data_IF_921684456038
#
_entry.id   IF_921684456038
#
_cell.length_a   1.000
_cell.length_b   1.000
_cell.length_c   1.000
_cell.angle_alpha   90.00
_cell.angle_beta   90.00
_cell.angle_gamma   90.00
#
_symmetry.space_group_name_H-M   'P 1'
#
loop_
_entity.id
_entity.type
_entity.pdbx_description
1 polymer ?
#
# COMPACT_ATOMS: atom_id res chain seq x y z
N UNK A 1 61.53 42.81 -5.03
CA UNK A 1 62.48 43.43 -4.08
C UNK A 1 62.58 42.41 -2.77
N UNK A 2 63.61 42.13 -3.00
CA UNK A 2 64.11 40.98 -1.57
C UNK A 2 65.40 42.32 -0.11
N UNK A 3 64.19 41.87 0.70
CA UNK A 3 64.36 42.42 2.06
C UNK A 3 64.71 40.86 2.44
N UNK A 4 66.33 40.34 2.98
CA UNK A 4 66.57 39.21 3.93
C UNK A 4 66.89 40.29 5.08
N UNK A 5 66.27 39.83 6.10
CA UNK A 5 66.80 39.95 7.83
C UNK A 5 67.33 38.89 8.91
N UNK A 6 68.29 38.40 8.96
CA UNK A 6 68.21 37.05 10.20
C UNK A 6 68.44 37.84 11.15
N UNK A 7 68.14 36.97 12.05
CA UNK A 7 68.88 37.52 13.58
C UNK A 7 68.49 35.81 14.85
N UNK A 8 69.07 34.95 14.85
CA UNK A 8 70.20 34.34 15.86
C UNK A 8 70.01 34.82 17.28
N UNK A 9 69.71 33.66 17.75
CA UNK A 9 69.05 33.28 19.60
C UNK A 9 69.52 32.17 19.98
N UNK A 10 70.09 31.50 20.14
CA UNK A 10 70.19 29.78 21.09
C UNK A 10 69.99 30.09 22.52
N UNK A 11 69.57 28.50 22.97
CA UNK A 11 69.86 28.59 24.30
C UNK A 11 68.83 27.87 24.75
N UNK A 12 68.18 26.58 25.89
CA UNK A 12 68.65 25.88 25.75
C UNK A 12 67.93 24.50 26.70
N UNK A 13 67.80 23.57 26.29
CA UNK A 13 67.28 22.31 27.16
C UNK A 13 66.21 22.42 28.27
N UNK A 14 65.28 21.49 28.05
CA UNK A 14 64.85 19.96 29.36
C UNK A 14 64.29 19.39 28.44
N UNK A 15 64.66 18.44 28.94
CA UNK A 15 64.19 16.89 28.75
C UNK A 15 63.14 16.56 29.74
N UNK A 16 61.94 15.99 29.38
CA UNK A 16 61.20 15.25 30.00
C UNK A 16 60.91 13.62 29.55
N UNK A 17 61.43 13.05 30.11
CA UNK A 17 60.47 11.33 29.36
C UNK A 17 59.97 11.11 30.88
N UNK A 18 58.46 11.33 30.56
CA UNK A 18 57.39 10.33 31.25
C UNK A 18 56.33 9.83 30.15
N UNK A 19 56.01 8.73 29.51
CA UNK A 19 55.55 7.79 30.25
C UNK A 19 54.51 7.29 29.73
N UNK A 20 53.65 6.03 29.56
CA UNK A 20 52.78 5.79 28.34
C UNK A 20 51.16 6.02 29.50
N UNK A 21 50.32 6.57 28.66
CA UNK A 21 49.29 5.56 28.60
C UNK A 21 48.61 5.25 27.54
N UNK A 22 47.97 3.96 27.79
CA UNK A 22 47.20 3.58 26.68
C UNK A 22 45.60 4.66 25.92
N UNK A 23 45.30 4.56 24.93
CA UNK A 23 44.15 4.42 24.70
C UNK A 23 42.87 4.91 25.37
N UNK A 24 42.47 5.94 24.82
CA UNK A 24 40.87 6.46 25.51
C UNK A 24 39.74 6.74 23.60
N UNK A 25 39.44 5.63 24.22
CA UNK A 25 38.77 5.25 22.83
C UNK A 25 37.76 6.47 22.31
N UNK A 26 37.35 6.75 21.45
CA UNK A 26 35.98 8.05 20.50
C UNK A 26 34.99 7.64 21.62
N UNK A 27 34.33 8.22 22.07
CA UNK A 27 32.78 8.38 22.52
C UNK A 27 32.09 8.68 20.86
N UNK A 28 32.25 7.88 20.02
CA UNK A 28 31.50 8.03 18.88
C UNK A 28 30.47 6.56 19.31
N UNK A 29 29.02 7.30 18.94
CA UNK A 29 27.93 5.86 18.55
C UNK A 29 26.99 5.71 19.73
N UNK A 30 26.62 6.52 20.44
CA UNK A 30 25.30 6.12 21.80
C UNK A 30 24.13 6.01 20.13
N UNK A 31 24.16 5.34 19.14
CA UNK A 31 23.40 5.16 18.05
C UNK A 31 22.72 3.75 18.06
N UNK A 32 23.68 2.89 18.55
CA UNK A 32 23.09 1.13 18.32
C UNK A 32 22.20 0.49 19.30
N UNK A 33 21.31 1.47 19.37
CA UNK A 33 20.01 0.55 19.10
C UNK A 33 19.18 1.08 17.97
N UNK A 34 19.72 0.17 16.87
CA UNK A 34 18.88 0.20 15.48
C UNK A 34 17.57 -0.67 15.93
N UNK A 35 16.79 -0.10 16.28
CA UNK A 35 15.29 -0.49 15.72
C UNK A 35 15.13 0.01 14.43
N UNK A 36 15.72 -1.27 13.17
CA UNK A 36 15.36 -0.80 12.10
C UNK A 36 13.73 -0.46 12.08
N UNK A 37 13.35 0.45 11.72
CA UNK A 37 12.19 0.80 12.02
C UNK A 37 12.25 1.48 9.91
N UNK A 38 11.00 -0.06 9.45
CA UNK A 38 11.21 0.08 8.43
C UNK A 38 11.84 0.19 7.35
N UNK A 39 11.85 -0.24 6.50
CA UNK A 39 12.17 -0.16 5.21
C UNK A 39 10.87 1.22 4.57
N UNK A 40 12.21 1.94 4.05
CA UNK A 40 11.06 3.28 3.32
C UNK A 40 10.46 2.84 2.40
N UNK A 41 9.34 1.97 2.58
CA UNK A 41 8.16 1.52 1.72
C UNK A 41 7.79 3.01 0.82
N UNK A 42 8.17 2.68 -0.56
CA UNK A 42 8.04 3.76 -1.62
C UNK A 42 6.48 3.87 -1.97
N UNK A 43 5.31 4.57 -1.11
CA UNK A 43 4.80 5.06 -1.06
C UNK A 43 4.57 5.94 -2.96
N UNK A 44 3.55 5.54 -3.51
CA UNK A 44 2.84 6.21 -4.67
C UNK A 44 2.18 6.92 -4.24
N UNK A 45 1.24 8.09 -5.04
CA UNK A 45 0.16 8.46 -4.82
C UNK A 45 -0.18 8.63 -6.20
N UNK A 46 -1.44 8.01 -6.55
CA UNK A 46 -1.60 7.70 -7.49
C UNK A 46 -2.94 9.18 -7.49
N UNK A 47 -2.63 10.10 -8.45
CA UNK A 47 -3.75 11.25 -8.73
C UNK A 47 -4.95 11.13 -9.50
N UNK A 48 -4.76 10.14 -9.88
CA UNK A 48 -6.59 9.71 -10.42
C UNK A 48 -7.50 8.83 -9.69
N UNK A 49 -7.11 8.58 -8.61
CA UNK A 49 -8.04 7.76 -7.52
C UNK A 49 -7.90 8.47 -6.50
N UNK A 50 -6.72 9.77 -6.13
CA UNK A 50 -6.61 10.19 -5.17
C UNK A 50 -6.10 9.25 -4.19
N UNK A 51 -5.48 8.31 -4.06
CA UNK A 51 -5.11 7.16 -3.33
C UNK A 51 -3.55 7.36 -3.24
N UNK A 52 -2.65 6.72 -1.78
CA UNK A 52 -1.59 6.64 -1.49
C UNK A 52 -1.05 5.02 -1.00
N UNK A 53 -0.41 4.30 -1.59
CA UNK A 53 -0.32 3.32 -1.79
C UNK A 53 1.28 2.74 -1.73
N UNK A 54 1.94 1.60 -1.02
CA UNK A 54 2.98 0.96 -1.36
C UNK A 54 3.00 0.17 -2.52
N UNK A 55 4.03 0.88 -3.17
CA UNK A 55 4.16 0.23 -4.56
C UNK A 55 4.27 -1.69 -5.16
N UNK A 56 5.43 -1.87 -4.29
CA UNK A 56 5.31 -3.14 -4.66
C UNK A 56 5.11 -4.04 -3.42
N UNK A 57 3.69 -3.62 -2.50
CA UNK A 57 3.40 -4.73 -1.82
C UNK A 57 1.78 -5.25 -2.13
N UNK A 58 2.08 -6.51 -2.82
CA UNK A 58 0.39 -7.45 -2.84
C UNK A 58 0.57 -8.77 -1.86
N UNK A 59 -0.26 -8.67 -1.05
CA UNK A 59 -0.60 -9.26 -0.13
C UNK A 59 -1.55 -10.41 -0.79
N UNK A 60 -2.10 -11.63 -0.43
CA UNK A 60 -2.40 -12.60 -0.78
C UNK A 60 -3.66 -12.97 0.56
N UNK A 61 -4.77 -12.10 0.80
CA UNK A 61 -5.29 -12.28 2.03
C UNK A 61 -6.92 -12.98 1.61
N UNK A 62 -7.21 -14.04 1.79
CA UNK A 62 -8.47 -14.69 1.77
C UNK A 62 -8.93 -14.16 2.39
N UNK A 63 -8.88 -14.14 4.20
CA UNK A 63 -9.70 -13.90 5.22
C UNK A 63 -10.08 -13.16 5.25
N UNK A 64 -9.52 -11.66 4.70
CA UNK A 64 -9.84 -10.32 4.38
C UNK A 64 -11.40 -10.49 3.28
N UNK A 65 -11.01 -11.03 2.17
CA UNK A 65 -12.00 -11.46 1.35
C UNK A 65 -13.10 -12.10 1.93
N UNK A 66 -13.13 -12.76 2.67
CA UNK A 66 -14.40 -13.66 3.47
C UNK A 66 -14.97 -12.98 4.46
N UNK A 67 -14.46 -12.10 4.96
CA UNK A 67 -14.87 -11.15 6.25
C UNK A 67 -15.60 -10.40 5.45
N UNK A 68 -15.15 -9.79 4.23
CA UNK A 68 -16.13 -8.85 3.72
C UNK A 68 -17.53 -9.04 2.40
N UNK A 69 -16.69 -10.39 2.21
CA UNK A 69 -17.72 -10.89 0.89
C UNK A 69 -18.24 -12.29 1.05
N UNK A 70 -18.79 -12.43 2.47
CA UNK A 70 -18.46 -14.14 2.95
C UNK A 70 -19.62 -15.20 1.73
N UNK A 71 -20.48 -14.20 0.86
CA UNK A 71 -21.14 -14.57 -0.56
C UNK A 71 -20.28 -15.60 -1.62
N UNK A 72 -18.70 -14.71 -1.62
CA UNK A 72 -18.14 -16.07 -2.43
C UNK A 72 -17.42 -17.14 -2.07
N UNK A 73 -17.67 -17.60 -1.08
CA UNK A 73 -16.99 -18.73 -0.27
C UNK A 73 -15.93 -18.61 0.01
N UNK A 74 -15.14 -19.42 -0.90
CA UNK A 74 -13.57 -19.49 -1.06
C UNK A 74 -13.27 -19.51 -2.58
N UNK A 75 -12.57 -18.58 -2.51
CA UNK A 75 -11.62 -18.17 -3.87
C UNK A 75 -10.91 -18.63 -4.19
N UNK A 76 -10.52 -18.96 -5.70
CA UNK A 76 -9.62 -19.76 -6.09
C UNK A 76 -8.26 -19.40 -6.26
N UNK A 77 -7.88 -17.41 -6.24
CA UNK A 77 -6.97 -16.94 -5.75
C UNK A 77 -7.88 -15.38 -5.49
N UNK A 78 -6.85 -14.75 -4.42
CA UNK A 78 -6.87 -13.37 -4.30
C UNK A 78 -5.35 -12.98 -4.20
N UNK A 79 -5.38 -11.34 -5.00
CA UNK A 79 -4.32 -10.20 -5.09
C UNK A 79 -4.74 -9.40 -4.55
N UNK A 80 -3.84 -8.79 -3.84
CA UNK A 80 -4.62 -7.08 -3.29
C UNK A 80 -3.80 -6.73 -2.96
N UNK A 81 -4.07 -5.12 -2.76
CA UNK A 81 -3.48 -3.86 -2.19
C UNK A 81 -4.06 -3.20 -1.60
N UNK A 82 -3.34 -3.10 -0.72
CA UNK A 82 -4.01 -1.70 0.21
C UNK A 82 -3.39 -0.17 0.51
N UNK A 83 -3.92 0.45 1.38
CA UNK A 83 -3.72 2.18 0.86
C UNK A 83 -4.47 3.11 1.86
N UNK A 84 -4.00 4.38 1.92
CA UNK A 84 -4.58 5.62 2.68
C UNK A 84 -4.81 6.71 1.61
N UNK A 85 -5.95 6.75 2.27
CA UNK A 85 -6.13 8.38 1.19
C UNK A 85 -5.89 9.82 1.37
N UNK A 86 -4.92 9.50 2.94
CA UNK A 86 -4.05 10.88 3.29
C UNK A 86 -2.41 10.24 3.28
N UNK A 87 -2.04 11.27 2.56
CA UNK A 87 -0.66 11.34 2.67
C UNK A 87 0.58 10.23 3.94
N UNK A 88 0.94 9.64 3.85
CA UNK A 88 1.15 9.01 5.08
C UNK A 88 2.75 9.22 6.21
N UNK A 89 3.12 10.24 4.85
CA UNK A 89 4.41 11.21 5.09
C UNK A 89 3.70 12.71 5.84
N UNK A 90 2.42 12.72 5.48
CA UNK A 90 1.97 14.11 5.98
C UNK A 90 1.94 14.17 7.31
N UNK A 91 2.12 15.51 8.09
CA UNK A 91 2.14 15.26 9.66
C UNK A 91 0.55 16.02 9.46
N UNK A 92 -0.19 14.71 10.39
CA UNK A 92 -1.61 14.83 10.42
C UNK A 92 -1.95 15.43 11.51
N UNK A 93 -2.09 16.77 12.07
CA UNK A 93 -2.60 17.64 13.26
C UNK A 93 -3.06 16.88 14.44
N UNK A 94 -3.89 15.71 14.00
CA UNK A 94 -5.01 15.14 14.55
C UNK A 94 -5.50 13.85 14.72
N UNK A 95 -5.56 12.88 15.40
CA UNK A 95 -5.89 11.66 15.16
C UNK A 95 -7.56 11.86 14.27
N UNK A 96 -7.45 11.24 12.99
CA UNK A 96 -8.51 11.77 12.18
C UNK A 96 -9.89 9.92 12.53
N UNK A 97 -10.80 10.07 11.35
CA UNK A 97 -11.29 9.33 11.06
C UNK A 97 -10.01 8.04 10.31
N UNK A 98 -10.20 6.63 10.43
CA UNK A 98 -9.79 5.99 9.65
C UNK A 98 -9.81 6.15 7.95
N UNK A 99 -9.11 6.07 7.16
CA UNK A 99 -8.91 6.53 6.43
C UNK A 99 -8.22 5.17 5.32
N UNK A 100 -8.75 4.31 5.14
CA UNK A 100 -7.87 3.01 5.10
C UNK A 100 -8.90 2.32 3.46
N UNK A 101 -8.13 2.11 2.69
CA UNK A 101 -9.12 1.39 1.70
C UNK A 101 -8.38 0.07 1.40
N UNK A 102 -8.68 -0.65 0.46
CA UNK A 102 -8.21 -2.19 0.04
C UNK A 102 -8.87 -2.01 -1.18
N UNK A 103 -7.82 -2.55 -2.32
CA UNK A 103 -8.30 -3.18 -3.94
C UNK A 103 -7.69 -4.70 -3.82
N UNK A 104 -8.61 -5.41 -4.83
CA UNK A 104 -8.28 -6.67 -4.77
C UNK A 104 -8.74 -7.59 -6.45
N UNK A 105 -8.17 -8.25 -6.93
CA UNK A 105 -8.40 -9.11 -8.02
C UNK A 105 -8.24 -10.42 -7.58
N UNK A 106 -9.99 -11.19 -7.47
CA UNK A 106 -10.41 -12.33 -7.17
C UNK A 106 -10.95 -12.96 -8.07
N UNK A 107 -9.76 -14.34 -8.09
CA UNK A 107 -10.97 -15.55 -8.79
C UNK A 107 -11.87 -16.06 -8.69
N UNK A 108 -12.82 -16.19 -9.04
CA UNK A 108 -13.69 -17.05 -8.02
C UNK A 108 -14.35 -17.99 -9.55
N UNK A 109 -14.80 -19.60 -8.81
CA UNK A 109 -15.69 -20.48 -9.37
C UNK A 109 -16.60 -20.23 -9.93
N UNK A 110 -17.09 -20.56 -11.61
CA UNK A 110 -17.92 -20.57 -12.34
C UNK A 110 -19.12 -20.43 -11.97
N UNK A 111 -19.73 -20.99 -10.63
CA UNK A 111 -20.98 -21.02 -9.93
C UNK A 111 -21.12 -20.38 -9.23
N UNK A 112 -19.88 -19.72 -8.61
CA UNK A 112 -20.24 -18.04 -8.01
C UNK A 112 -20.56 -16.88 -8.49
N UNK A 113 -19.86 -17.07 -10.01
CA UNK A 113 -19.94 -15.99 -11.25
C UNK A 113 -21.33 -15.99 -11.46
N UNK A 114 -22.18 -17.50 -11.84
CA UNK A 114 -23.18 -16.91 -12.26
C UNK A 114 -24.19 -16.79 -11.69
N UNK A 115 -23.98 -17.07 -9.84
CA UNK A 115 -24.84 -16.65 -8.79
C UNK A 115 -24.56 -14.89 -9.11
N UNK A 116 -23.42 -14.54 -8.93
CA UNK A 116 -23.15 -12.80 -8.76
C UNK A 116 -24.02 -12.15 -10.01
N UNK A 117 -24.24 -12.54 -10.69
CA UNK A 117 -25.28 -11.90 -11.94
C UNK A 117 -26.40 -12.26 -12.44
N UNK A 118 -26.96 -12.84 -11.29
CA UNK A 118 -28.08 -13.48 -10.84
C UNK A 118 -29.22 -12.59 -10.48
N UNK A 119 -29.23 -11.26 -10.58
CA UNK A 119 -30.16 -9.76 -10.01
C UNK A 119 -31.61 -10.09 -10.67
N UNK A 120 -32.50 -9.52 -9.99
CA UNK A 120 -33.68 -9.10 -10.58
C UNK A 120 -34.20 -8.85 -11.68
N UNK A 121 -32.81 -7.45 -11.47
CA UNK A 121 -32.53 -6.56 -12.39
C UNK A 121 -31.10 -6.49 -13.88
N UNK A 122 -31.08 -8.10 -13.60
CA UNK A 122 -30.00 -8.20 -14.60
C UNK A 122 -29.09 -7.47 -14.22
N UNK A 123 -27.36 -7.99 -14.50
CA UNK A 123 -26.16 -7.07 -13.89
C UNK A 123 -26.03 -5.68 -14.71
N UNK A 124 -25.57 -5.02 -14.48
CA UNK A 124 -25.33 -3.56 -15.00
C UNK A 124 -23.75 -3.13 -15.97
N UNK A 125 -23.93 -3.63 -16.78
CA UNK A 125 -22.66 -3.45 -17.23
C UNK A 125 -21.46 -1.96 -17.14
N UNK A 126 -20.39 -2.26 -16.77
CA UNK A 126 -19.23 -1.05 -16.78
C UNK A 126 -18.14 -1.59 -17.41
N UNK A 127 -17.72 -0.13 -17.99
CA UNK A 127 -16.68 0.20 -18.73
C UNK A 127 -15.26 -0.48 -18.10
N UNK A 128 -14.72 -0.85 -19.09
CA UNK A 128 -12.73 -1.57 -18.65
C UNK A 128 -12.50 -0.22 -18.38
N UNK A 129 -12.80 1.16 -18.78
CA UNK A 129 -11.92 2.61 -18.35
C UNK A 129 -12.34 2.81 -16.87
N UNK A 130 -13.82 2.66 -17.08
CA UNK A 130 -14.31 2.36 -15.56
C UNK A 130 -13.53 2.12 -14.16
N UNK A 131 -13.44 0.41 -14.55
CA UNK A 131 -12.80 -0.33 -13.78
C UNK A 131 -11.15 0.19 -13.53
N UNK A 132 -10.94 0.22 -14.74
CA UNK A 132 -9.05 0.75 -14.41
C UNK A 132 -9.03 1.91 -13.84
N UNK A 133 -9.92 3.45 -14.37
CA UNK A 133 -9.88 4.44 -13.74
C UNK A 133 -9.93 4.38 -12.25
N UNK A 134 -10.32 3.41 -11.18
CA UNK A 134 -10.35 2.82 -10.23
C UNK A 134 -9.06 2.18 -9.56
N UNK A 135 -8.61 1.79 -10.38
CA UNK A 135 -7.57 0.85 -9.99
C UNK A 135 -6.42 1.56 -9.52
N UNK A 136 -5.59 1.11 -9.04
CA UNK A 136 -3.85 1.53 -8.21
C UNK A 136 -3.47 0.88 -9.37
N UNK A 137 -2.29 1.38 -9.74
CA UNK A 137 -1.01 1.09 -10.83
C UNK A 137 -0.12 -0.52 -10.54
N UNK A 138 -0.51 -0.86 -9.22
CA UNK A 138 0.39 -1.74 -9.01
C UNK A 138 -0.78 -3.14 -9.34
N UNK A 139 -1.72 -2.92 -9.00
CA UNK A 139 -2.86 -4.05 -9.10
C UNK A 139 -3.54 -4.03 -10.97
N UNK A 140 -3.07 -2.82 -11.70
CA UNK A 140 -3.55 -3.06 -12.92
C UNK A 140 -2.55 -4.08 -14.33
N UNK A 141 -1.84 -4.63 -13.59
CA UNK A 141 -0.82 -5.80 -14.12
C UNK A 141 -1.37 -6.80 -13.34
N UNK A 142 -2.46 -7.15 -12.85
CA UNK A 142 -3.50 -8.81 -12.87
C UNK A 142 -4.74 -8.24 -13.52
N UNK A 143 -4.46 -7.19 -13.66
CA UNK A 143 -5.91 -6.85 -14.47
C UNK A 143 -5.31 -6.96 -16.09
N UNK A 144 -6.84 -8.04 -16.38
CA UNK A 144 -6.37 -8.65 -17.97
C UNK A 144 -7.70 -8.31 -18.52
N UNK A 145 -7.73 -7.88 -19.41
CA UNK A 145 -9.16 -7.44 -20.70
C UNK A 145 -9.93 -8.41 -20.67
N UNK A 146 -11.64 -8.05 -20.66
CA UNK A 146 -12.37 -8.89 -20.23
C UNK A 146 -13.37 -9.23 -21.42
N UNK A 147 -13.43 -9.82 -22.23
CA UNK A 147 -13.73 -10.53 -24.00
C UNK A 147 -15.44 -10.03 -24.38
N UNK A 148 -15.70 -10.00 -22.73
CA UNK A 148 -17.87 -10.47 -22.74
C UNK A 148 -17.63 -8.69 -21.93
N UNK A 149 -17.09 -8.40 -21.52
CA UNK A 149 -16.77 -7.03 -20.85
C UNK A 149 -17.31 -6.80 -19.22
N UNK A 150 -17.04 -5.98 -18.32
CA UNK A 150 -17.31 -5.85 -17.02
C UNK A 150 -19.03 -6.07 -16.60
N UNK A 151 -19.24 -6.39 -15.73
CA UNK A 151 -20.41 -5.84 -15.26
C UNK A 151 -20.52 -5.72 -13.70
N UNK A 152 -21.14 -4.91 -13.33
CA UNK A 152 -21.74 -4.47 -12.09
C UNK A 152 -22.33 -5.64 -10.90
N UNK A 153 -21.53 -5.99 -9.88
CA UNK A 153 -21.83 -6.84 -8.80
C UNK A 153 -21.99 -6.70 -7.54
N UNK A 154 -22.21 -5.22 -7.25
CA UNK A 154 -22.03 -4.57 -6.09
C UNK A 154 -23.42 -5.02 -5.53
N UNK A 155 -24.76 -5.06 -5.89
CA UNK A 155 -25.90 -5.22 -5.48
C UNK A 155 -25.59 -6.53 -5.00
N UNK A 156 -24.99 -7.78 -5.11
CA UNK A 156 -25.26 -9.14 -4.83
C UNK A 156 -24.02 -9.38 -3.83
N UNK A 157 -22.98 -8.05 -3.48
CA UNK A 157 -21.60 -8.24 -2.38
C UNK A 157 -22.46 -7.43 -1.60
N UNK A 158 -23.54 -6.69 -1.92
CA UNK A 158 -24.08 -5.29 -0.39
C UNK A 158 -24.48 -6.24 0.29
N UNK A 159 -23.81 -5.82 1.96
CA UNK A 159 -24.70 -6.53 2.41
C UNK A 159 -26.34 -6.11 3.59
N UNK A 160 -27.07 -7.13 4.25
CA UNK A 160 -27.72 -6.96 4.19
C UNK A 160 -28.67 -5.14 4.68
N UNK A 161 -29.56 -5.16 4.30
CA UNK A 161 -30.14 -3.67 4.52
C UNK A 161 -29.22 -2.32 4.39
N UNK A 162 -28.44 -2.74 3.93
CA UNK A 162 -27.44 -1.19 2.87
C UNK A 162 -27.37 -0.76 2.00
N UNK A 163 -26.70 -0.01 1.43
CA UNK A 163 -26.30 -0.19 -0.08
C UNK A 163 -25.05 0.28 -0.54
N UNK A 164 -24.32 -0.41 -1.14
CA UNK A 164 -22.92 -0.64 -1.15
C UNK A 164 -22.34 -0.62 -0.01
N UNK A 165 -22.26 -1.38 0.85
CA UNK A 165 -21.74 -1.63 1.97
C UNK A 165 -21.21 -2.88 2.26
N UNK A 166 -20.09 -3.67 2.49
CA UNK A 166 -19.98 -4.69 2.61
C UNK A 166 -20.16 -5.60 4.15
N UNK A 167 -20.25 -6.48 4.13
CA UNK A 167 -20.91 -7.79 5.04
C UNK A 167 -19.65 -6.92 6.43
N UNK A 168 -18.64 -6.72 6.67
CA UNK A 168 -17.65 -5.88 7.55
C UNK A 168 -18.01 -4.59 7.83
N UNK A 169 -18.69 -3.46 7.07
CA UNK A 169 -18.98 -2.53 7.02
C UNK A 169 -18.59 -1.43 6.24
N UNK A 170 -17.71 -1.83 5.53
CA UNK A 170 -16.56 -0.89 4.74
C UNK A 170 -17.65 -0.57 3.23
N UNK A 171 -17.38 0.62 2.85
CA UNK A 171 -18.24 1.22 1.18
C UNK A 171 -17.50 0.10 0.16
N UNK A 172 -18.18 -0.63 -0.44
CA UNK A 172 -18.20 -1.14 -1.94
C UNK A 172 -17.81 0.50 -2.73
N UNK A 173 -17.19 0.35 -3.55
CA UNK A 173 -16.53 1.22 -4.57
C UNK A 173 -16.75 0.75 -5.65
N UNK A 174 -16.50 -0.41 -6.11
CA UNK A 174 -16.34 -1.02 -6.95
C UNK A 174 -16.74 -2.64 -7.18
N UNK A 175 -17.16 -2.97 -7.69
CA UNK A 175 -17.11 -4.87 -7.75
C UNK A 175 -17.63 -5.29 -9.18
N UNK A 176 -16.44 -4.96 -9.98
CA UNK A 176 -16.55 -5.68 -10.95
C UNK A 176 -15.71 -6.93 -11.57
N UNK A 177 -17.15 -7.87 -12.51
CA UNK A 177 -16.76 -9.02 -12.25
C UNK A 177 -16.45 -9.62 -13.72
N UNK A 178 -15.72 -9.87 -14.85
CA UNK A 178 -15.88 -10.55 -15.79
C UNK A 178 -16.15 -12.10 -15.97
N UNK A 179 -17.28 -12.08 -16.80
CA UNK A 179 -18.31 -13.29 -16.76
C UNK A 179 -17.19 -14.15 -17.69
N UNK A 180 -16.44 -14.26 -18.82
CA UNK A 180 -15.81 -14.87 -19.03
C UNK A 180 -14.75 -15.84 -18.48
N UNK A 181 -14.02 -15.59 -17.08
CA UNK A 181 -13.13 -16.20 -16.48
C UNK A 181 -13.61 -16.23 -15.22
N UNK A 182 -14.64 -15.37 -14.63
CA UNK A 182 -15.18 -15.60 -13.33
C UNK A 182 -13.61 -14.67 -12.39
N UNK A 183 -13.17 -13.18 -12.67
CA UNK A 183 -12.36 -12.16 -12.58
C UNK A 183 -13.28 -11.74 -12.06
N UNK A 184 -13.51 -11.18 -10.48
CA UNK A 184 -14.03 -9.96 -9.77
C UNK A 184 -12.80 -8.81 -9.27
N UNK A 185 -13.06 -7.96 -9.67
CA UNK A 185 -12.33 -6.41 -9.56
C UNK A 185 -13.01 -5.61 -8.06
N UNK A 186 -12.28 -5.58 -7.01
CA UNK A 186 -13.25 -4.94 -5.95
C UNK A 186 -11.88 -3.66 -5.06
N UNK A 187 -12.59 -2.39 -5.46
CA UNK A 187 -12.11 -1.68 -4.36
C UNK A 187 -13.43 -1.07 -3.57
N UNK A 188 -12.55 -0.70 -1.63
CA UNK A 188 -13.54 -1.10 -1.04
C UNK A 188 -12.78 0.28 0.24
N UNK A 189 -13.03 0.86 0.74
CA UNK A 189 -12.85 1.90 1.63
C UNK A 189 -13.38 1.66 3.05
N UNK A 190 -12.76 2.15 3.86
CA UNK A 190 -12.91 2.06 5.59
C UNK A 190 -13.62 3.41 6.04
N UNK A 191 -15.07 3.18 6.61
CA UNK A 191 -15.98 4.06 7.00
C UNK A 191 -16.52 4.35 8.78
#
# INVERSE_FOLDING_TARGET
MRITNSGHGRSTVLRTLAGGALTATVLAGCGLLGGDRSADEDWAHDAQSERYYPRDLLSQSEDQVREHFPALGDPDSVTMTEGRFTDPHGRAPLPGPDDYWWQAVIEIGPEVSEQLVTGPDGPEPVTEDEVRGLLVPTLETDFADCGSGWVDVTPALTGKGHANVSEAGDLIELAALCTDDGRLVTSLADM
#
